data_IF_227258204270
#
_entry.id   IF_227258204270
#
_cell.length_a   1.000
_cell.length_b   1.000
_cell.length_c   1.000
_cell.angle_alpha   90.00
_cell.angle_beta   90.00
_cell.angle_gamma   90.00
#
_symmetry.space_group_name_H-M   'P 1'
#
loop_
_entity.id
_entity.type
_entity.pdbx_description
1 polymer ?
#
# COMPACT_ATOMS: atom_id res chain seq x y z
N UNK A 1 -10.51 -20.19 21.92
CA UNK A 1 -10.17 -20.28 20.74
C UNK A 1 -11.20 -19.98 20.04
N UNK A 2 -11.59 -18.59 19.56
CA UNK A 2 -12.66 -17.62 19.20
C UNK A 2 -12.55 -17.98 17.74
N UNK A 3 -13.22 -19.05 17.04
CA UNK A 3 -13.35 -19.22 15.68
C UNK A 3 -13.97 -18.17 15.12
N UNK A 4 -13.50 -16.67 14.97
CA UNK A 4 -14.66 -15.68 14.21
C UNK A 4 -15.00 -15.94 12.89
N UNK A 5 -16.03 -15.24 12.69
CA UNK A 5 -16.98 -15.30 11.72
C UNK A 5 -16.75 -15.36 9.94
N UNK A 6 -15.17 -14.43 10.37
CA UNK A 6 -14.30 -14.26 9.09
C UNK A 6 -13.67 -15.79 8.66
N UNK A 7 -13.57 -16.65 9.11
CA UNK A 7 -12.94 -18.05 9.38
C UNK A 7 -13.73 -19.24 8.31
N UNK A 8 -14.99 -19.28 9.19
CA UNK A 8 -16.08 -20.00 8.61
C UNK A 8 -16.12 -19.51 7.16
N UNK A 9 -16.42 -18.52 6.63
CA UNK A 9 -17.05 -18.48 4.75
C UNK A 9 -15.29 -18.90 4.05
N UNK A 10 -14.43 -18.37 4.48
CA UNK A 10 -13.57 -18.61 3.37
C UNK A 10 -13.06 -20.37 3.07
N UNK A 11 -13.58 -21.11 4.42
CA UNK A 11 -13.04 -22.28 4.24
C UNK A 11 -13.69 -23.05 2.91
N UNK A 12 -14.74 -23.16 2.38
CA UNK A 12 -15.57 -23.40 1.48
C UNK A 12 -15.23 -22.78 0.06
N UNK A 13 -14.59 -21.56 -0.18
CA UNK A 13 -14.16 -21.07 -1.46
C UNK A 13 -13.76 -21.62 -2.27
N UNK A 14 -13.71 -21.93 -3.55
CA UNK A 14 -12.89 -22.86 -4.73
C UNK A 14 -12.04 -21.48 -5.32
N UNK A 15 -11.34 -21.40 -5.23
CA UNK A 15 -9.82 -20.11 -6.41
C UNK A 15 -9.25 -20.92 -7.24
N UNK A 16 -9.84 -21.92 -7.76
CA UNK A 16 -9.43 -22.66 -8.89
C UNK A 16 -8.92 -21.28 -10.34
N UNK A 17 -9.95 -20.08 -10.16
CA UNK A 17 -10.16 -19.29 -11.07
C UNK A 17 -8.91 -17.98 -10.72
N UNK A 18 -8.64 -17.86 -9.49
CA UNK A 18 -8.09 -16.80 -9.26
C UNK A 18 -6.26 -16.69 -9.49
N UNK A 19 -6.10 -15.57 -10.06
CA UNK A 19 -5.12 -14.94 -10.95
C UNK A 19 -4.37 -14.21 -10.94
N UNK A 20 -4.86 -12.98 -9.98
CA UNK A 20 -4.49 -11.66 -8.78
C UNK A 20 -4.54 -11.73 -7.63
N UNK A 21 -4.17 -11.46 -7.30
CA UNK A 21 -3.46 -11.11 -5.64
C UNK A 21 -3.55 -9.72 -5.30
N UNK A 22 -4.39 -9.19 -4.47
CA UNK A 22 -4.41 -8.00 -3.37
C UNK A 22 -3.69 -8.42 -1.99
N UNK A 23 -2.85 -7.98 -1.36
CA UNK A 23 -2.28 -7.95 -0.21
C UNK A 23 -2.25 -6.68 0.63
N UNK A 24 -2.83 -6.71 2.23
CA UNK A 24 -2.85 -5.72 3.11
C UNK A 24 -2.65 -6.26 4.46
N UNK A 25 -2.15 -5.03 5.11
CA UNK A 25 -1.87 -5.10 6.33
C UNK A 25 -2.87 -4.25 6.94
N UNK A 26 -3.58 -4.55 8.37
CA UNK A 26 -4.50 -4.18 9.37
C UNK A 26 -4.21 -4.13 10.18
N UNK A 27 -4.07 -2.86 11.33
CA UNK A 27 -3.36 -3.20 12.81
C UNK A 27 -4.92 -3.17 13.45
N UNK A 28 -5.21 -4.88 14.14
CA UNK A 28 -6.36 -4.92 14.86
C UNK A 28 -6.42 -4.42 16.14
N UNK A 29 -5.13 -4.06 16.72
CA UNK A 29 -5.34 -3.46 18.41
C UNK A 29 -3.30 -2.86 18.34
N UNK A 30 -3.55 -2.21 19.55
CA UNK A 30 -2.38 -1.09 20.07
C UNK A 30 -1.14 -2.22 20.36
N UNK A 31 0.05 -2.03 19.71
CA UNK A 31 0.78 -2.83 20.76
C UNK A 31 1.36 -4.08 19.32
N UNK A 32 1.66 -3.84 18.01
CA UNK A 32 2.37 -4.93 17.24
C UNK A 32 1.35 -6.19 17.16
N UNK A 33 -0.24 -5.65 16.36
CA UNK A 33 -0.58 -7.06 16.40
C UNK A 33 -1.60 -6.46 15.14
N UNK A 34 -0.66 -7.75 13.82
CA UNK A 34 -1.04 -6.83 12.52
C UNK A 34 -1.90 -8.35 12.20
N UNK A 35 -2.95 -7.80 11.11
CA UNK A 35 -3.72 -8.97 10.35
C UNK A 35 -3.42 -8.83 8.96
N UNK A 36 -2.57 -9.63 8.53
CA UNK A 36 -2.53 -9.65 6.80
C UNK A 36 -3.85 -9.98 5.82
N UNK A 37 -4.18 -9.30 5.38
CA UNK A 37 -5.50 -9.77 4.46
C UNK A 37 -4.94 -9.88 2.73
N UNK A 38 -5.85 -10.75 2.27
CA UNK A 38 -5.48 -11.32 1.04
C UNK A 38 -6.87 -11.41 0.33
N UNK A 39 -6.93 -10.56 -0.99
CA UNK A 39 -8.25 -10.67 -1.47
C UNK A 39 -8.21 -11.34 -3.20
N UNK A 40 -9.19 -11.76 -3.74
CA UNK A 40 -8.95 -11.72 -5.17
C UNK A 40 -9.24 -10.29 -5.67
N UNK A 41 -8.21 -9.84 -6.54
CA UNK A 41 -8.35 -8.64 -7.00
C UNK A 41 -8.93 -8.36 -7.95
N UNK A 42 -9.74 -9.52 -9.07
CA UNK A 42 -10.63 -9.68 -9.92
C UNK A 42 -11.78 -9.64 -9.25
N UNK A 43 -12.25 -10.29 -8.51
CA UNK A 43 -13.60 -10.78 -7.64
C UNK A 43 -13.65 -9.81 -7.14
N UNK A 44 -12.28 -9.06 -6.49
CA UNK A 44 -12.75 -8.04 -5.49
C UNK A 44 -13.32 -9.04 -3.72
N UNK A 45 -12.92 -9.79 -3.32
CA UNK A 45 -13.23 -10.63 -2.65
C UNK A 45 -12.42 -11.03 -1.21
N UNK A 46 -12.24 -11.06 0.02
CA UNK A 46 -11.12 -11.55 0.80
C UNK A 46 -11.51 -12.67 1.04
N UNK A 47 -10.51 -13.43 0.71
CA UNK A 47 -10.04 -14.79 0.38
C UNK A 47 -9.20 -15.53 1.37
N UNK A 48 -8.34 -14.92 2.05
CA UNK A 48 -7.58 -14.84 3.13
C UNK A 48 -7.36 -14.17 4.26
N UNK A 49 -7.13 -14.55 5.38
CA UNK A 49 -6.81 -13.69 6.16
C UNK A 49 -5.81 -14.65 7.20
N UNK A 50 -4.83 -14.11 8.11
CA UNK A 50 -4.07 -14.26 9.07
C UNK A 50 -3.15 -13.18 9.77
N UNK A 51 -3.10 -13.75 10.97
CA UNK A 51 -2.02 -12.42 11.80
C UNK A 51 -0.71 -12.92 11.35
N UNK A 52 -0.07 -11.79 11.55
CA UNK A 52 1.40 -11.52 11.32
C UNK A 52 1.14 -10.44 9.83
N UNK A 53 2.51 -10.13 9.51
CA UNK A 53 3.00 -9.44 8.63
C UNK A 53 4.34 -9.36 7.66
N UNK A 54 4.49 -11.01 7.92
CA UNK A 54 6.01 -11.50 7.41
C UNK A 54 5.95 -11.76 6.18
N UNK A 55 6.92 -12.51 5.70
CA UNK A 55 6.84 -13.48 4.71
C UNK A 55 6.51 -14.91 4.83
N UNK A 56 6.32 -15.18 6.00
CA UNK A 56 5.55 -16.36 6.34
C UNK A 56 3.95 -16.66 6.15
N UNK A 57 3.71 -15.20 6.27
CA UNK A 57 2.26 -14.83 6.14
C UNK A 57 1.68 -15.03 4.71
N UNK A 58 3.21 -14.85 3.42
CA UNK A 58 2.39 -15.34 2.04
C UNK A 58 3.01 -17.00 1.94
N UNK A 59 3.78 -16.91 2.66
CA UNK A 59 3.62 -19.24 2.57
C UNK A 59 2.64 -19.37 2.98
N UNK A 60 1.68 -18.91 4.15
CA UNK A 60 0.33 -19.35 4.87
C UNK A 60 -0.64 -19.29 3.72
N UNK A 61 -0.51 -18.12 2.44
CA UNK A 61 -1.42 -17.83 2.02
C UNK A 61 -1.38 -18.57 0.55
N UNK A 62 0.06 -18.90 0.19
CA UNK A 62 0.63 -20.32 -0.77
C UNK A 62 -0.04 -21.36 -0.45
N UNK A 63 -0.14 -21.94 0.98
CA UNK A 63 -0.49 -23.06 1.49
C UNK A 63 -2.04 -22.80 0.78
N UNK A 64 -2.66 -21.84 1.73
CA UNK A 64 -4.14 -22.15 1.44
C UNK A 64 -4.00 -22.44 -0.02
N UNK A 65 -3.87 -21.47 -0.58
CA UNK A 65 -4.19 -21.47 -2.62
C UNK A 65 -4.67 -23.35 -3.02
N UNK A 66 -3.36 -24.07 -2.56
CA UNK A 66 -3.55 -25.51 -2.07
C UNK A 66 -4.70 -26.04 -1.88
N UNK A 67 -4.82 -26.04 -0.60
CA UNK A 67 -5.62 -26.15 -0.41
C UNK A 67 -7.71 -26.06 -1.01
N UNK A 68 -7.40 -24.91 -1.68
CA UNK A 68 -8.78 -24.36 -2.48
C UNK A 68 -8.58 -24.45 -3.63
N UNK A 69 -8.18 -25.60 -4.08
CA UNK A 69 -8.00 -26.06 -5.63
C UNK A 69 -7.50 -24.79 -6.53
N UNK A 70 -6.15 -24.37 -5.95
CA UNK A 70 -5.56 -23.20 -6.60
C UNK A 70 -3.80 -23.79 -6.59
N UNK A 71 -3.29 -23.72 -7.74
CA UNK A 71 -1.35 -23.83 -7.53
C UNK A 71 -1.13 -22.33 -7.54
N UNK A 72 -0.22 -21.89 -6.40
CA UNK A 72 0.94 -20.65 -6.54
C UNK A 72 1.48 -20.21 -7.86
N UNK A 73 1.45 -20.77 -8.49
CA UNK A 73 2.02 -20.40 -9.68
C UNK A 73 1.17 -19.70 -11.04
N UNK A 74 -0.33 -19.95 -10.70
CA UNK A 74 -1.22 -19.43 -11.41
C UNK A 74 -1.07 -18.00 -11.38
N UNK A 75 -0.92 -17.60 -9.90
CA UNK A 75 -0.73 -16.27 -10.01
C UNK A 75 -0.08 -15.37 -10.23
N UNK A 76 -0.06 -14.89 -11.30
CA UNK A 76 0.49 -13.91 -12.06
C UNK A 76 0.41 -12.60 -11.86
N UNK A 77 0.07 -12.35 -10.97
CA UNK A 77 0.04 -10.38 -10.26
C UNK A 77 -0.41 -10.62 -8.89
N UNK A 78 0.60 -9.65 -8.22
CA UNK A 78 0.45 -9.74 -6.93
C UNK A 78 0.72 -7.90 -6.40
N UNK A 79 -0.74 -7.40 -6.19
CA UNK A 79 -0.43 -5.75 -5.48
C UNK A 79 -0.40 -6.24 -3.80
N UNK A 80 0.85 -5.39 -3.28
CA UNK A 80 1.31 -5.19 -2.30
C UNK A 80 1.54 -3.88 -1.72
N UNK A 81 2.05 -3.71 -0.43
CA UNK A 81 2.25 -2.56 -0.37
C UNK A 81 4.02 -2.44 -0.65
N UNK A 82 4.61 -1.67 0.09
CA UNK A 82 6.56 -1.39 0.14
C UNK A 82 6.74 -2.89 1.00
N UNK A 83 6.59 -3.12 1.53
CA UNK A 83 7.07 -3.98 2.86
C UNK A 83 8.13 -4.99 1.99
N UNK A 84 9.36 -4.80 2.30
CA UNK A 84 10.23 -5.54 2.61
C UNK A 84 9.92 -7.12 2.50
N UNK A 85 8.61 -7.32 3.56
CA UNK A 85 8.61 -8.94 3.67
C UNK A 85 7.52 -9.36 3.44
N UNK A 86 7.08 -8.65 2.56
CA UNK A 86 5.98 -9.13 1.42
C UNK A 86 6.48 -9.13 0.50
N UNK A 87 7.41 -8.65 -0.36
CA UNK A 87 8.40 -8.39 -1.66
C UNK A 87 9.02 -9.62 -1.85
N UNK A 88 9.60 -10.48 -0.02
CA UNK A 88 10.27 -11.51 -0.14
C UNK A 88 9.36 -12.60 -0.05
N UNK A 89 8.35 -11.99 0.52
CA UNK A 89 7.14 -13.69 0.45
C UNK A 89 6.86 -14.13 -0.74
N UNK A 90 6.62 -12.79 -1.52
CA UNK A 90 6.01 -13.01 -2.60
C UNK A 90 6.90 -13.78 -3.43
N UNK A 91 8.31 -12.99 -3.90
CA UNK A 91 9.39 -13.84 -4.61
C UNK A 91 9.96 -15.52 -3.84
N UNK A 92 9.40 -15.59 -2.65
CA UNK A 92 9.49 -17.34 -2.38
C UNK A 92 8.25 -17.68 -2.73
N UNK A 93 7.44 -17.46 -2.63
CA UNK A 93 6.57 -18.64 -2.41
C UNK A 93 5.28 -18.31 -3.98
N UNK A 94 5.30 -17.13 -4.38
CA UNK A 94 4.31 -17.06 -5.81
C UNK A 94 5.17 -16.99 -7.13
N UNK A 95 5.97 -17.52 -7.50
CA UNK A 95 6.95 -17.52 -8.38
C UNK A 95 7.01 -17.02 -9.69
N UNK A 96 5.75 -17.28 -10.54
CA UNK A 96 5.36 -16.43 -11.78
C UNK A 96 4.74 -15.56 -11.52
N UNK A 97 4.78 -14.26 -10.14
CA UNK A 97 3.72 -13.51 -9.56
C UNK A 97 4.84 -12.21 -9.79
N UNK A 98 4.08 -11.13 -10.41
CA UNK A 98 4.58 -9.68 -10.59
C UNK A 98 4.36 -8.85 -10.01
N UNK A 99 5.11 -8.37 -8.90
CA UNK A 99 4.79 -7.61 -8.13
C UNK A 99 4.28 -6.06 -8.48
N UNK A 100 3.35 -5.71 -8.43
CA UNK A 100 3.09 -4.09 -8.12
C UNK A 100 2.51 -3.59 -7.01
N UNK A 101 3.26 -2.84 -6.96
CA UNK A 101 2.69 -1.47 -5.81
C UNK A 101 1.21 -0.76 -5.43
N UNK A 102 0.52 -0.63 -4.64
CA UNK A 102 -0.17 -0.21 -4.23
C UNK A 102 -0.03 1.32 -4.52
N UNK A 103 -1.22 1.76 -5.32
CA UNK A 103 -0.99 3.54 -5.46
C UNK A 103 -1.39 3.96 -4.41
N UNK A 104 -1.92 3.82 -3.39
CA UNK A 104 -2.99 4.40 -2.25
C UNK A 104 -1.18 4.94 -1.73
N UNK A 105 -0.49 3.38 -1.30
CA UNK A 105 0.85 3.21 -0.39
C UNK A 105 1.80 4.23 -0.56
N UNK A 106 2.12 4.11 -2.33
CA UNK A 106 2.98 5.44 -3.12
C UNK A 106 2.31 6.68 -2.85
N UNK A 107 1.21 6.93 -3.30
CA UNK A 107 0.76 8.58 -3.00
C UNK A 107 1.24 8.79 -1.61
N UNK A 108 1.02 7.81 -0.40
CA UNK A 108 0.61 8.02 0.86
C UNK A 108 2.34 8.60 1.35
N UNK A 109 3.63 7.46 0.70
CA UNK A 109 5.05 8.01 0.97
C UNK A 109 5.55 9.17 0.58
N UNK A 110 4.87 9.66 -0.94
CA UNK A 110 4.91 11.06 -1.90
C UNK A 110 4.48 11.84 -1.31
N UNK A 111 3.32 11.75 -0.33
CA UNK A 111 2.53 13.08 0.29
C UNK A 111 3.61 13.31 1.79
N UNK A 112 3.95 12.33 2.78
CA UNK A 112 4.29 12.36 3.73
C UNK A 112 6.00 12.90 3.60
N UNK A 113 6.85 12.13 2.01
CA UNK A 113 7.99 12.81 1.62
C UNK A 113 8.07 14.38 1.85
N UNK A 114 6.88 14.86 0.65
CA UNK A 114 6.79 16.22 0.32
C UNK A 114 6.39 17.23 2.24
N UNK A 115 5.41 16.61 2.60
CA UNK A 115 5.22 17.72 4.13
C UNK A 115 6.41 17.62 4.83
N UNK A 116 6.99 16.31 5.02
CA UNK A 116 8.32 16.12 6.15
C UNK A 116 9.39 17.69 5.42
N UNK A 117 9.71 17.25 4.14
CA UNK A 117 10.67 18.20 3.13
C UNK A 117 10.16 20.01 3.49
N UNK A 118 8.74 19.93 3.13
CA UNK A 118 7.75 21.35 3.47
C UNK A 118 8.33 22.08 5.30
N UNK A 119 8.15 20.98 6.37
CA UNK A 119 8.27 21.12 7.53
C UNK A 119 9.89 21.61 7.84
N UNK A 120 10.96 20.91 6.92
CA UNK A 120 12.71 21.64 6.80
C UNK A 120 12.28 22.38 6.42
N UNK A 121 12.32 22.99 5.04
CA UNK A 121 11.99 23.98 4.27
C UNK A 121 11.73 25.49 5.10
N UNK A 122 10.34 24.96 5.67
CA UNK A 122 9.52 25.91 5.98
C UNK A 122 10.08 26.65 7.33
N UNK A 123 11.50 26.34 7.86
CA UNK A 123 12.01 26.69 9.11
C UNK A 123 13.16 28.16 8.70
N UNK A 124 13.71 28.09 7.38
CA UNK A 124 14.28 28.58 7.32
C UNK A 124 13.62 29.65 5.21
N UNK A 125 12.20 29.24 5.25
CA UNK A 125 11.30 30.29 4.46
C UNK A 125 9.77 30.07 4.82
N UNK A 126 9.37 30.72 5.85
CA UNK A 126 8.43 31.06 6.07
C UNK A 126 6.83 31.31 5.14
N UNK A 127 7.37 31.61 3.69
CA UNK A 127 6.38 30.90 2.56
C UNK A 127 5.64 29.99 2.64
N UNK A 128 5.95 28.71 2.97
CA UNK A 128 5.93 27.67 2.91
C UNK A 128 5.33 27.04 4.07
N UNK A 129 4.65 28.10 5.01
CA UNK A 129 3.90 27.89 6.28
C UNK A 129 2.10 27.61 5.50
N UNK A 130 1.50 26.90 5.94
CA UNK A 130 -0.23 27.10 5.57
C UNK A 130 -0.51 25.96 4.52
N UNK A 131 1.06 25.82 3.64
CA UNK A 131 0.59 25.55 2.28
C UNK A 131 0.82 23.76 2.42
N UNK A 132 0.48 23.14 3.44
CA UNK A 132 0.63 21.77 3.73
C UNK A 132 -0.71 20.60 2.49
N UNK A 133 -1.81 21.46 2.41
CA UNK A 133 -2.98 21.39 1.44
C UNK A 133 -2.65 21.51 0.21
N UNK A 134 -2.30 23.12 0.13
CA UNK A 134 -1.72 23.38 -1.32
C UNK A 134 -1.37 22.31 -1.76
N UNK A 135 -0.01 21.72 -1.32
CA UNK A 135 1.15 20.52 -1.69
C UNK A 135 0.70 19.04 -2.05
N UNK A 136 -0.65 18.78 -1.09
CA UNK A 136 -1.06 17.72 -0.84
C UNK A 136 -2.27 17.06 -1.54
N UNK A 137 -2.83 18.29 -2.00
CA UNK A 137 -3.81 17.85 -2.62
C UNK A 137 -4.19 18.28 -4.59
N UNK A 138 -4.75 17.23 -5.34
CA UNK A 138 -4.95 17.33 -6.91
C UNK A 138 -5.01 19.03 -7.23
N UNK A 139 -3.67 19.65 -8.31
CA UNK A 139 -3.99 20.64 -8.87
C UNK A 139 -5.54 21.13 -9.02
N UNK A 140 -5.88 20.40 -9.96
CA UNK A 140 -7.36 20.49 -10.44
C UNK A 140 -8.09 20.21 -9.10
N UNK A 141 -8.61 19.98 -8.17
CA UNK A 141 -9.26 20.19 -7.42
C UNK A 141 -9.21 21.28 -6.05
N UNK A 142 -8.25 21.97 -6.13
CA UNK A 142 -7.55 23.93 -5.39
C UNK A 142 -8.51 24.59 -5.85
N UNK A 143 -8.74 25.40 -4.89
CA UNK A 143 -9.76 26.39 -5.00
C UNK A 143 -8.52 27.54 -5.88
N UNK A 144 -9.25 28.52 -6.51
CA UNK A 144 -8.87 28.94 -7.39
C UNK A 144 -7.19 30.05 -6.32
N UNK A 145 -7.71 30.62 -5.40
CA UNK A 145 -6.32 31.25 -4.75
C UNK A 145 -5.22 30.12 -4.89
N UNK A 146 -5.63 28.91 -3.79
CA UNK A 146 -4.54 27.62 -3.63
C UNK A 146 -3.56 27.59 -5.18
N UNK A 147 -4.59 27.21 -5.69
CA UNK A 147 -3.83 26.71 -7.04
C UNK A 147 -2.61 28.15 -7.38
N UNK A 148 -3.13 29.26 -7.59
CA UNK A 148 -2.15 30.17 -7.64
C UNK A 148 -1.01 30.32 -6.57
N UNK A 149 -1.27 30.19 -5.95
CA UNK A 149 -0.26 29.62 -4.41
C UNK A 149 0.82 28.47 -4.97
N UNK A 150 -0.10 27.36 -5.29
CA UNK A 150 0.97 26.28 -5.97
C UNK A 150 1.85 26.55 -7.01
N UNK A 151 0.98 27.25 -8.30
CA UNK A 151 1.83 27.68 -9.56
C UNK A 151 2.93 28.64 -9.18
N UNK A 152 2.77 29.42 -8.31
CA UNK A 152 3.83 30.53 -7.93
C UNK A 152 4.84 29.79 -7.14
N UNK A 153 4.89 28.66 -6.24
CA UNK A 153 5.56 27.75 -5.89
C UNK A 153 6.59 27.30 -6.76
N UNK A 154 5.87 26.97 -7.95
CA UNK A 154 6.29 25.69 -8.85
C UNK A 154 7.15 26.47 -9.63
N UNK A 155 6.87 27.79 -9.85
CA UNK A 155 7.72 28.93 -10.81
C UNK A 155 9.01 28.77 -10.21
N UNK A 156 9.24 29.19 -9.12
CA UNK A 156 9.82 29.95 -7.61
C UNK A 156 11.20 28.88 -7.69
N UNK A 157 10.77 27.06 -8.15
CA UNK A 157 11.96 25.77 -7.48
C UNK A 157 13.15 25.92 -8.56
N UNK A 158 12.67 26.54 -10.11
CA UNK A 158 14.22 26.82 -10.53
C UNK A 158 15.20 27.76 -9.95
N UNK A 159 14.86 28.97 -9.00
CA UNK A 159 15.60 29.60 -8.54
C UNK A 159 16.17 29.13 -7.16
N UNK A 160 15.70 28.08 -6.45
CA UNK A 160 15.96 28.08 -5.17
C UNK A 160 16.69 26.28 -5.08
N UNK A 161 17.81 26.22 -5.37
CA UNK A 161 18.00 24.78 -5.51
C UNK A 161 18.32 24.33 -3.77
N UNK A 162 17.76 23.08 -3.37
CA UNK A 162 17.96 22.75 -2.33
C UNK A 162 19.27 22.08 -2.21
N UNK A 163 19.99 21.66 -1.14
CA UNK A 163 21.35 20.94 -0.80
C UNK A 163 21.02 20.07 -0.82
N UNK A 164 21.59 18.77 -2.05
CA UNK A 164 21.51 17.42 -1.92
C UNK A 164 22.24 17.00 -0.49
N UNK A 165 21.34 16.22 0.11
CA UNK A 165 21.87 15.64 1.27
C UNK A 165 22.68 14.01 1.07
#
# INVERSE_FOLDING_TARGET
>A
MSRGIACLAVAELDLAGMTAAAVDETSYRRGHNYLTLVADADARKIVFVTEGKDAATVGKFAEHLREHNAAPEQIGVVSIDMSPAFIKGVGEHLPNASITFDKFHAVAHASAALDKTRRIEQKTDPSLKGLRWTLLKDRDGLPAAQRADLDALIANVTTKRTPRA
#
